data_IF_850282926844
#
_entry.id   IF_850282926844
#
_cell.length_a   1.000
_cell.length_b   1.000
_cell.length_c   1.000
_cell.angle_alpha   90.00
_cell.angle_beta   90.00
_cell.angle_gamma   90.00
#
_symmetry.space_group_name_H-M   'P 1'
#
loop_
_entity.id
_entity.type
_entity.pdbx_description
1 polymer ?
#
# COMPACT_ATOMS: atom_id res chain seq x y z
N UNK A 1 -1.75 8.74 14.59
CA UNK A 1 -2.39 8.60 15.93
C UNK A 1 -3.05 7.39 16.44
N UNK A 2 -2.96 7.20 17.20
CA UNK A 2 -3.15 5.36 18.09
C UNK A 2 -4.63 6.10 19.61
N UNK A 3 -5.70 6.25 19.02
CA UNK A 3 -6.45 6.44 20.32
C UNK A 3 -7.58 5.53 19.96
N UNK A 4 -8.17 4.31 21.09
CA UNK A 4 -8.61 3.56 21.16
C UNK A 4 -9.78 3.57 22.01
N UNK A 5 -11.12 3.23 21.43
CA UNK A 5 -12.31 3.76 22.20
C UNK A 5 -12.75 4.79 22.72
N UNK A 6 -12.44 5.71 22.09
CA UNK A 6 -12.55 7.23 22.54
C UNK A 6 -14.10 7.89 21.51
N UNK A 7 -14.39 8.88 22.85
CA UNK A 7 -15.73 9.18 21.97
C UNK A 7 -15.55 10.97 21.87
N UNK A 8 -15.73 12.12 21.08
CA UNK A 8 -15.93 12.92 21.02
C UNK A 8 -14.54 13.66 21.40
N UNK A 9 -13.56 13.61 20.50
CA UNK A 9 -12.38 13.92 20.68
C UNK A 9 -12.00 14.59 18.99
N UNK A 10 -11.06 16.12 19.71
CA UNK A 10 -10.51 16.31 18.64
C UNK A 10 -9.39 16.58 18.51
N UNK A 11 -8.47 16.01 17.29
CA UNK A 11 -7.02 16.35 17.14
C UNK A 11 -6.37 15.05 18.40
N UNK A 12 -6.72 14.75 19.03
CA UNK A 12 -6.28 13.81 20.39
C UNK A 12 -5.51 12.90 20.15
N UNK A 13 -4.36 12.70 20.42
CA UNK A 13 -3.44 11.40 20.25
C UNK A 13 -3.18 10.27 21.61
N UNK A 14 -3.36 8.85 22.00
CA UNK A 14 -2.50 8.45 22.81
C UNK A 14 -3.63 8.27 24.27
N UNK A 15 -4.90 8.31 23.44
CA UNK A 15 -5.73 8.13 24.81
C UNK A 15 -6.19 6.99 24.61
N UNK A 16 -7.38 6.30 25.73
CA UNK A 16 -7.74 4.89 25.70
C UNK A 16 -9.00 5.35 26.63
N UNK A 17 -9.97 4.87 26.13
CA UNK A 17 -11.12 4.90 26.72
C UNK A 17 -11.59 6.46 27.39
N UNK A 18 -11.25 7.36 26.65
CA UNK A 18 -11.65 8.91 26.73
C UNK A 18 -13.02 9.43 26.28
N UNK A 19 -13.41 10.14 27.04
CA UNK A 19 -14.69 11.11 25.72
C UNK A 19 -13.95 12.75 26.31
N UNK A 20 -14.57 13.36 25.50
CA UNK A 20 -14.61 14.71 25.54
C UNK A 20 -13.27 15.32 25.83
N UNK A 21 -12.36 15.29 24.79
CA UNK A 21 -10.72 15.35 24.94
C UNK A 21 -10.39 16.23 23.86
N UNK A 22 -10.11 17.70 23.53
CA UNK A 22 -9.55 17.97 23.02
C UNK A 22 -7.96 18.61 22.90
N UNK A 23 -7.08 18.42 21.96
CA UNK A 23 -5.36 18.27 21.83
C UNK A 23 -5.10 17.48 23.23
N UNK A 24 -5.37 16.98 23.85
CA UNK A 24 -5.47 16.09 24.46
C UNK A 24 -5.57 16.56 25.92
N UNK A 25 -6.26 17.44 25.92
CA UNK A 25 -6.98 18.15 27.55
C UNK A 25 -8.79 17.70 27.84
N UNK A 26 -8.56 17.37 29.13
CA UNK A 26 -10.07 16.96 28.96
C UNK A 26 -10.76 17.96 29.45
N UNK A 27 -12.25 18.04 29.06
CA UNK A 27 -13.50 18.80 28.95
C UNK A 27 -14.65 18.23 29.78
N UNK A 28 -15.30 19.06 30.26
CA UNK A 28 -17.11 18.43 30.33
C UNK A 28 -17.73 18.47 28.87
N UNK A 29 -18.86 17.43 28.78
CA UNK A 29 -19.48 17.31 28.17
C UNK A 29 -20.22 18.86 27.22
N UNK A 30 -20.46 19.50 28.02
CA UNK A 30 -21.38 20.99 27.84
C UNK A 30 -19.88 21.57 27.00
N UNK A 31 -18.78 22.16 28.36
CA UNK A 31 -17.59 22.63 27.56
C UNK A 31 -17.23 21.88 26.19
N UNK A 32 -17.52 21.10 25.89
CA UNK A 32 -16.26 20.32 24.71
C UNK A 32 -17.32 21.11 23.72
N UNK A 33 -19.04 20.62 23.81
CA UNK A 33 -19.99 21.26 22.57
C UNK A 33 -20.09 22.41 22.68
N UNK A 34 -19.41 23.47 23.52
CA UNK A 34 -19.06 24.54 23.29
C UNK A 34 -17.82 25.39 22.57
N UNK A 35 -16.69 24.96 23.03
CA UNK A 35 -15.82 24.75 22.11
C UNK A 35 -15.43 24.15 20.99
N UNK A 36 -15.76 23.21 20.52
CA UNK A 36 -16.26 22.33 19.24
C UNK A 36 -16.99 23.55 18.15
N UNK A 37 -17.54 24.17 18.61
CA UNK A 37 -18.72 25.12 18.07
C UNK A 37 -17.61 26.38 16.85
N UNK A 38 -16.59 26.44 17.75
CA UNK A 38 -15.46 27.50 17.52
C UNK A 38 -14.72 26.95 16.37
N UNK A 39 -14.66 25.68 15.99
CA UNK A 39 -14.24 24.99 14.59
C UNK A 39 -14.78 24.35 13.66
N UNK A 40 -15.65 25.90 12.69
CA UNK A 40 -16.19 25.31 11.53
C UNK A 40 -15.40 24.65 10.59
N UNK A 41 -15.70 23.88 10.20
CA UNK A 41 -15.02 22.31 9.25
C UNK A 41 -15.40 22.83 7.70
N UNK A 42 -16.76 23.91 7.63
CA UNK A 42 -17.08 24.24 6.57
C UNK A 42 -16.35 25.03 5.79
N UNK A 43 -15.31 25.73 6.66
CA UNK A 43 -14.15 26.45 6.20
C UNK A 43 -13.39 25.94 5.56
N UNK A 44 -12.41 26.07 4.74
CA UNK A 44 -11.52 25.51 4.27
C UNK A 44 -9.83 26.09 5.40
N UNK A 45 -10.26 27.82 4.95
CA UNK A 45 -9.04 28.11 6.11
C UNK A 45 -8.94 27.12 7.42
N UNK A 46 -10.46 27.43 7.86
CA UNK A 46 -10.52 26.61 9.40
C UNK A 46 -10.19 25.42 9.51
N UNK A 47 -10.64 24.89 8.46
CA UNK A 47 -9.91 23.45 8.24
C UNK A 47 -8.78 22.71 8.08
N UNK A 48 -7.85 23.72 7.46
CA UNK A 48 -6.22 23.84 7.03
C UNK A 48 -5.79 23.95 8.96
N UNK A 49 -6.30 24.99 9.47
CA UNK A 49 -5.75 25.65 10.64
C UNK A 49 -5.28 24.37 11.79
N UNK A 50 -6.72 23.70 11.60
CA UNK A 50 -7.11 22.62 12.50
C UNK A 50 -5.93 21.59 11.95
N UNK A 51 -5.91 21.45 10.79
CA UNK A 51 -5.09 20.44 10.39
C UNK A 51 -3.75 20.77 10.58
N UNK A 52 -3.47 21.86 10.97
CA UNK A 52 -2.05 21.97 11.30
C UNK A 52 -1.35 22.01 12.69
N UNK A 53 -2.89 22.25 13.60
CA UNK A 53 -2.48 22.54 15.04
C UNK A 53 -2.53 21.13 15.51
N UNK A 54 -2.93 20.07 14.51
CA UNK A 54 -3.32 18.80 15.18
C UNK A 54 -1.59 17.76 14.67
N UNK A 55 -1.49 18.24 13.30
CA UNK A 55 -0.45 17.86 12.84
C UNK A 55 1.27 18.01 14.07
N UNK A 56 0.78 19.75 14.43
CA UNK A 56 1.90 19.83 15.42
C UNK A 56 1.65 19.51 16.67
N UNK A 57 0.33 19.63 17.15
CA UNK A 57 0.29 18.67 18.38
C UNK A 57 1.01 16.82 18.33
N UNK A 58 0.64 16.27 17.31
CA UNK A 58 0.93 14.96 16.95
C UNK A 58 2.28 14.98 16.93
N UNK A 59 3.25 15.67 16.98
CA UNK A 59 4.98 15.94 16.74
C UNK A 59 5.34 15.81 18.11
N UNK A 60 4.49 16.61 19.20
CA UNK A 60 5.09 16.42 20.65
C UNK A 60 4.52 15.52 21.48
N UNK A 61 3.88 14.23 20.93
CA UNK A 61 3.27 12.84 21.63
C UNK A 61 4.71 11.73 20.97
N UNK A 62 5.09 11.08 21.86
CA UNK A 62 5.55 9.69 21.00
C UNK A 62 4.38 8.88 20.04
N UNK A 63 4.72 8.72 18.62
CA UNK A 63 3.57 7.48 17.93
C UNK A 63 4.23 6.69 18.73
N UNK A 64 2.71 5.40 18.62
CA UNK A 64 2.81 3.89 18.37
C UNK A 64 4.00 3.73 17.26
N UNK A 65 4.87 2.83 17.47
CA UNK A 65 5.67 2.64 16.77
C UNK A 65 5.63 1.82 15.86
N UNK A 66 4.66 0.93 16.20
CA UNK A 66 4.74 -0.39 15.23
C UNK A 66 3.06 -0.69 15.39
N UNK A 67 2.25 -1.69 14.93
CA UNK A 67 1.07 -2.17 14.90
C UNK A 67 1.47 -3.74 14.71
N UNK A 68 1.57 -4.56 15.94
CA UNK A 68 2.35 -5.88 15.51
C UNK A 68 1.71 -6.63 17.18
N UNK A 69 0.17 -6.55 17.35
CA UNK A 69 -0.10 -7.14 18.31
C UNK A 69 -0.09 -8.69 18.31
N UNK A 70 -0.29 -9.56 19.55
CA UNK A 70 0.01 -11.11 19.20
C UNK A 70 0.89 -11.56 18.29
N UNK A 71 2.25 -11.15 18.40
CA UNK A 71 3.31 -11.53 16.83
C UNK A 71 4.70 -11.56 17.79
N UNK A 72 5.33 -12.44 17.51
CA UNK A 72 6.87 -12.94 17.62
C UNK A 72 7.51 -13.06 16.45
N UNK A 73 8.78 -12.40 16.25
CA UNK A 73 9.75 -12.35 15.26
C UNK A 73 9.46 -12.10 13.82
N UNK A 74 8.53 -10.77 14.14
CA UNK A 74 7.67 -10.17 12.66
C UNK A 74 8.62 -8.83 12.27
N UNK A 75 8.55 -8.19 11.25
CA UNK A 75 9.08 -7.09 10.78
C UNK A 75 8.21 -6.72 9.54
N UNK A 76 7.61 -5.59 8.84
CA UNK A 76 7.32 -4.88 10.41
C UNK A 76 5.87 -3.35 9.48
N UNK A 77 4.83 -4.01 9.07
CA UNK A 77 3.57 -2.86 9.84
C UNK A 77 2.16 -3.74 9.66
N UNK A 78 1.36 -3.24 10.57
CA UNK A 78 0.46 -3.85 10.52
C UNK A 78 -0.15 -5.69 10.48
N UNK A 79 0.55 -6.12 11.77
CA UNK A 79 0.76 -7.30 12.03
C UNK A 79 -0.31 -7.95 13.54
N UNK A 80 -0.49 -8.54 13.56
CA UNK A 80 -1.59 -9.35 14.71
C UNK A 80 -1.60 -10.49 14.14
N UNK A 81 -1.23 -11.41 15.32
CA UNK A 81 -1.18 -12.87 15.18
C UNK A 81 -0.26 -13.57 14.75
N UNK A 82 1.01 -12.73 13.92
CA UNK A 82 1.99 -13.94 13.34
C UNK A 82 3.54 -14.39 14.13
N UNK A 83 4.11 -15.24 13.34
CA UNK A 83 5.57 -15.66 13.65
C UNK A 83 6.44 -15.90 12.49
N UNK A 84 7.57 -15.51 12.99
CA UNK A 84 9.31 -15.69 12.50
C UNK A 84 8.48 -14.97 10.80
N UNK A 85 8.49 -13.64 10.04
CA UNK A 85 8.47 -13.50 8.99
C UNK A 85 9.04 -12.21 8.71
N UNK A 86 9.35 -11.89 7.54
CA UNK A 86 10.35 -10.82 7.31
C UNK A 86 10.46 -10.39 5.50
N UNK A 87 10.18 -9.41 5.50
CA UNK A 87 9.95 -7.72 5.74
C UNK A 87 8.41 -7.30 5.98
N UNK A 88 7.38 -8.35 6.18
CA UNK A 88 6.41 -8.30 5.61
C UNK A 88 5.70 -6.65 6.30
N UNK A 89 4.93 -6.21 5.73
CA UNK A 89 3.72 -5.27 5.42
C UNK A 89 1.93 -5.93 4.98
N UNK A 90 1.25 -5.37 5.19
CA UNK A 90 0.13 -5.20 6.13
C UNK A 90 -0.29 -6.43 6.08
N UNK A 91 0.15 -7.52 6.97
CA UNK A 91 -0.57 -8.94 7.11
C UNK A 91 -0.85 -9.53 8.25
N UNK A 92 -1.52 -11.02 8.52
CA UNK A 92 -1.63 -11.93 9.77
C UNK A 92 -2.25 -13.00 9.04
N UNK A 93 -2.22 -14.30 9.35
CA UNK A 93 -1.44 -14.41 10.70
C UNK A 93 -0.31 -15.63 9.98
N UNK A 94 0.88 -14.83 9.92
CA UNK A 94 1.97 -15.93 8.92
C UNK A 94 3.15 -16.24 9.86
N UNK A 95 3.79 -17.68 9.00
CA UNK A 95 5.14 -18.22 9.59
C UNK A 95 5.47 -19.44 8.56
N UNK A 96 6.72 -19.74 8.21
CA UNK A 96 7.72 -18.96 8.41
C UNK A 96 9.21 -17.82 7.25
N UNK A 97 8.25 -18.21 6.45
CA UNK A 97 8.13 -16.62 5.46
C UNK A 97 9.53 -15.90 5.05
N UNK A 98 9.54 -15.66 3.33
CA UNK A 98 9.69 -14.44 3.00
C UNK A 98 8.67 -13.95 1.69
N UNK A 99 8.50 -13.06 1.06
CA UNK A 99 8.74 -11.99 1.14
C UNK A 99 7.62 -10.90 0.89
N UNK A 100 6.68 -9.75 2.60
CA UNK A 100 6.26 -8.25 1.36
C UNK A 100 5.16 -8.44 0.76
N UNK A 101 4.03 -8.03 1.55
CA UNK A 101 3.14 -6.33 1.13
C UNK A 101 2.06 -6.90 0.33
N UNK A 102 0.45 -6.85 0.94
CA UNK A 102 -0.18 -6.98 1.95
C UNK A 102 -1.66 -8.27 1.47
N UNK A 103 -1.44 -8.64 2.67
CA UNK A 103 -3.05 -10.03 2.90
C UNK A 103 -3.34 -9.58 4.27
N UNK A 104 -4.41 -10.27 4.70
CA UNK A 104 -5.08 -9.71 6.00
C UNK A 104 -6.00 -11.20 6.71
N UNK A 105 -4.51 -11.92 7.32
CA UNK A 105 -5.63 -13.57 8.14
C UNK A 105 -6.11 -13.97 6.77
N UNK A 106 -5.67 -15.80 7.22
CA UNK A 106 -5.95 -16.48 8.65
C UNK A 106 -4.89 -17.91 8.01
N UNK A 107 -4.07 -17.85 9.31
CA UNK A 107 -2.77 -19.03 8.85
C UNK A 107 -2.53 -18.58 7.42
N UNK A 108 -0.87 -18.53 7.40
CA UNK A 108 -0.52 -18.02 6.10
C UNK A 108 1.08 -19.39 6.14
N UNK A 109 1.44 -20.02 5.35
CA UNK A 109 2.95 -20.77 5.71
C UNK A 109 3.67 -21.38 4.52
N UNK A 110 4.72 -21.41 4.42
CA UNK A 110 5.34 -21.74 3.17
C UNK A 110 5.99 -21.10 2.12
N UNK A 111 6.11 -19.98 2.68
CA UNK A 111 6.10 -18.67 1.66
C UNK A 111 7.35 -17.64 1.29
N UNK A 112 7.35 -16.90 0.44
CA UNK A 112 6.20 -17.15 -0.81
C UNK A 112 6.98 -16.57 -2.44
N UNK A 113 7.81 -15.59 -2.75
CA UNK A 113 7.39 -14.24 -2.28
C UNK A 113 6.71 -13.78 -2.98
N UNK A 114 5.71 -12.43 -2.18
CA UNK A 114 4.64 -11.75 -2.25
C UNK A 114 4.45 -10.14 -2.66
N UNK A 115 4.04 -10.13 -3.62
CA UNK A 115 3.46 -8.59 -4.10
C UNK A 115 1.69 -8.36 -3.98
N UNK A 116 1.02 -8.45 -3.44
CA UNK A 116 -0.24 -8.38 -2.86
C UNK A 116 -0.83 -9.07 -3.85
N UNK A 117 -2.60 -9.75 -3.58
CA UNK A 117 -3.11 -10.01 -2.31
C UNK A 117 -3.28 -11.81 -2.28
N UNK A 118 -3.80 -12.73 -1.13
CA UNK A 118 -3.61 -14.09 -0.46
C UNK A 118 -4.73 -14.52 0.56
N UNK A 119 -4.45 -15.58 0.60
CA UNK A 119 -5.66 -16.38 1.73
C UNK A 119 -5.03 -17.91 1.10
N UNK A 120 -4.67 -18.85 1.98
CA UNK A 120 -4.32 -19.98 2.16
C UNK A 120 -2.62 -19.90 1.83
N UNK A 121 -1.94 -20.39 1.48
CA UNK A 121 -0.96 -20.94 0.35
C UNK A 121 0.53 -21.52 0.83
N UNK A 122 0.94 -22.72 0.27
CA UNK A 122 1.83 -23.41 1.06
C UNK A 122 3.05 -23.73 -0.13
N UNK A 123 4.01 -23.90 -0.50
CA UNK A 123 4.85 -23.54 -1.60
C UNK A 123 5.37 -22.96 -3.04
N UNK A 124 6.12 -21.91 -2.83
CA UNK A 124 6.27 -21.00 -3.78
C UNK A 124 7.57 -20.33 -4.13
N UNK A 125 7.47 -19.62 -5.43
CA UNK A 125 8.66 -18.75 -5.62
C UNK A 125 8.38 -17.96 -7.07
N UNK A 126 8.71 -16.81 -7.45
CA UNK A 126 7.93 -15.52 -6.85
C UNK A 126 6.80 -15.00 -7.68
N UNK A 127 6.21 -13.61 -6.76
CA UNK A 127 5.24 -13.66 -7.78
C UNK A 127 4.32 -12.44 -7.09
N UNK A 128 3.98 -11.88 -7.87
CA UNK A 128 3.03 -10.79 -8.04
C UNK A 128 1.49 -10.50 -8.46
N UNK A 129 1.30 -11.23 -7.99
CA UNK A 129 -0.55 -11.56 -7.63
C UNK A 129 -0.69 -13.06 -7.38
N UNK A 130 -1.96 -13.81 -6.60
CA UNK A 130 -2.52 -14.84 -6.18
C UNK A 130 -3.24 -15.15 -5.27
N UNK A 131 -4.41 -14.22 -5.16
CA UNK A 131 -5.37 -14.27 -4.55
C UNK A 131 -6.28 -15.57 -3.89
N UNK A 132 -6.39 -16.51 -3.11
CA UNK A 132 -6.56 -17.29 -2.08
C UNK A 132 -6.56 -18.61 -3.04
N UNK A 133 -6.26 -19.19 -2.65
CA UNK A 133 -5.66 -20.92 -2.78
C UNK A 133 -4.62 -21.19 -3.45
N UNK A 134 -3.56 -21.75 -3.21
CA UNK A 134 -2.22 -22.26 -4.07
C UNK A 134 -1.70 -23.13 -2.95
N UNK A 135 -1.15 -24.42 -3.39
CA UNK A 135 -0.05 -24.81 -3.41
C UNK A 135 0.99 -25.43 -4.27
N UNK A 136 2.48 -24.75 -4.40
CA UNK A 136 3.31 -25.47 -5.87
C UNK A 136 2.86 -24.08 -7.04
N UNK A 137 3.29 -23.18 -6.98
CA UNK A 137 3.72 -22.54 -7.83
C UNK A 137 5.12 -22.28 -8.04
N UNK A 138 5.87 -22.15 -9.62
CA UNK A 138 7.11 -21.10 -9.92
C UNK A 138 7.30 -20.90 -11.62
N UNK A 139 7.30 -19.99 -11.80
CA UNK A 139 7.62 -18.41 -11.62
C UNK A 139 6.92 -17.20 -11.76
N UNK A 140 5.95 -16.70 -11.40
CA UNK A 140 4.53 -16.28 -11.36
C UNK A 140 4.41 -14.70 -11.16
N UNK A 141 2.96 -14.71 -12.21
CA UNK A 141 2.83 -13.44 -11.95
C UNK A 141 0.84 -12.33 -11.29
N UNK A 142 -0.05 -13.39 -10.96
CA UNK A 142 -0.22 -14.77 -11.51
C UNK A 142 -1.58 -15.10 -11.18
N UNK A 143 -2.27 -15.98 -10.47
CA UNK A 143 -3.81 -15.98 -10.89
C UNK A 143 -3.87 -17.08 -9.78
N UNK A 144 -4.89 -16.54 -8.82
CA UNK A 144 -5.69 -17.62 -7.43
C UNK A 144 -7.18 -17.44 -8.77
N UNK A 145 -8.21 -18.35 -8.74
CA UNK A 145 -8.15 -19.44 -7.56
C UNK A 145 -8.88 -20.33 -8.66
N UNK A 146 -8.83 -21.91 -7.95
CA UNK A 146 -8.16 -22.21 -6.44
C UNK A 146 -7.28 -23.78 -7.19
N UNK A 147 -6.00 -23.40 -6.57
CA UNK A 147 -4.92 -24.05 -7.06
C UNK A 147 -4.19 -25.33 -6.15
N UNK A 148 -4.29 -26.19 -6.53
CA UNK A 148 -2.88 -27.25 -5.99
C UNK A 148 -1.97 -27.54 -7.50
N UNK A 149 -0.89 -27.40 -7.87
CA UNK A 149 0.45 -27.50 -8.49
C UNK A 149 0.85 -27.00 -10.11
N UNK A 150 1.76 -25.53 -9.74
CA UNK A 150 2.08 -25.19 -11.36
C UNK A 150 3.05 -24.47 -11.82
N UNK A 151 3.53 -24.36 -13.27
CA UNK A 151 4.64 -23.70 -13.29
C UNK A 151 4.51 -22.57 -14.88
N UNK A 152 5.30 -21.72 -15.52
CA UNK A 152 4.91 -20.51 -14.81
C UNK A 152 3.81 -19.82 -15.49
N UNK A 153 3.06 -18.71 -14.55
CA UNK A 153 1.54 -18.40 -14.65
C UNK A 153 0.87 -16.93 -14.65
N UNK A 154 0.38 -16.73 -15.40
CA UNK A 154 -0.87 -15.75 -15.00
C UNK A 154 -2.16 -16.47 -15.78
N UNK A 155 -3.25 -16.51 -15.31
CA UNK A 155 -4.34 -17.04 -15.87
C UNK A 155 -4.07 -18.83 -16.03
N UNK A 156 -4.14 -19.68 -15.02
CA UNK A 156 -5.31 -20.85 -15.22
C UNK A 156 -5.49 -21.18 -13.69
N UNK A 157 -5.75 -22.47 -13.24
CA UNK A 157 -5.40 -22.98 -12.22
C UNK A 157 -6.55 -23.38 -11.45
N UNK A 158 -7.81 -25.05 -12.10
CA UNK A 158 -6.79 -25.95 -10.82
C UNK A 158 -6.69 -27.23 -12.14
N UNK A 159 -6.17 -28.05 -11.00
CA UNK A 159 -5.48 -29.26 -12.32
C UNK A 159 -4.23 -29.41 -11.86
N UNK A 160 -3.26 -30.48 -12.06
CA UNK A 160 -1.90 -30.86 -11.66
C UNK A 160 -0.95 -30.58 -13.27
N UNK A 161 0.46 -30.58 -12.71
CA UNK A 161 1.34 -31.11 -14.14
C UNK A 161 1.10 -29.99 -15.02
N UNK A 162 1.73 -28.49 -14.53
CA UNK A 162 1.52 -27.52 -15.48
C UNK A 162 2.88 -26.93 -15.98
N UNK A 163 3.16 -26.90 -16.70
CA UNK A 163 4.88 -26.14 -17.53
C UNK A 163 4.52 -24.97 -18.51
N UNK A 164 4.58 -23.45 -18.20
CA UNK A 164 5.08 -22.29 -19.12
C UNK A 164 3.41 -21.61 -19.18
N UNK A 165 2.56 -21.08 -18.35
CA UNK A 165 1.41 -21.28 -18.91
C UNK A 165 0.76 -19.99 -18.94
N UNK A 166 -0.21 -19.65 -20.04
CA UNK A 166 -1.14 -18.25 -20.19
C UNK A 166 -2.24 -18.72 -21.06
N UNK A 167 -2.93 -19.36 -20.70
CA UNK A 167 -4.51 -18.89 -19.95
C UNK A 167 -5.63 -19.87 -19.66
N UNK A 168 -4.49 -21.13 -18.66
CA UNK A 168 -5.73 -22.51 -18.26
C UNK A 168 -7.12 -22.76 -18.03
N UNK A 169 -8.06 -23.63 -17.90
CA UNK A 169 -9.05 -23.87 -17.46
C UNK A 169 -9.41 -25.46 -17.01
N UNK A 170 -8.68 -25.70 -16.37
CA UNK A 170 -8.90 -27.04 -15.34
C UNK A 170 -8.25 -28.47 -16.79
N UNK A 171 -7.34 -29.32 -16.63
CA UNK A 171 -6.84 -29.98 -16.81
C UNK A 171 -5.14 -30.67 -16.35
N UNK A 172 -4.95 -32.17 -16.78
CA UNK A 172 -3.64 -32.14 -16.30
C UNK A 172 -2.75 -32.66 -17.46
N UNK A 173 -1.37 -32.48 -17.16
CA UNK A 173 -0.26 -32.49 -18.13
C UNK A 173 -0.73 -31.04 -19.56
N UNK A 174 -0.42 -30.23 -19.32
CA UNK A 174 -0.84 -28.78 -19.90
C UNK A 174 1.05 -28.57 -19.99
N UNK A 175 1.36 -27.64 -21.64
CA UNK A 175 2.37 -26.98 -21.88
C UNK A 175 2.06 -25.94 -23.10
N UNK A 176 2.04 -24.71 -22.51
CA UNK A 176 1.78 -23.46 -23.49
C UNK A 176 0.08 -23.94 -24.37
N UNK A 177 -0.72 -24.03 -22.80
CA UNK A 177 -2.44 -24.26 -23.63
C UNK A 177 -2.53 -25.81 -24.24
N UNK A 178 -1.64 -26.79 -24.33
CA UNK A 178 -2.11 -27.90 -25.20
C UNK A 178 -1.99 -29.26 -24.20
N UNK A 179 -2.96 -30.64 -23.86
CA UNK A 179 -2.99 -31.00 -23.26
C UNK A 179 -2.24 -32.58 -24.19
N UNK A 180 -1.42 -33.25 -23.44
CA UNK A 180 -0.62 -34.34 -23.41
C UNK A 180 -0.76 -35.45 -22.68
N UNK A 181 -0.52 -36.53 -23.62
CA UNK A 181 -0.15 -37.90 -22.80
C UNK A 181 0.75 -37.62 -21.58
N UNK A 182 1.15 -38.06 -20.37
CA UNK A 182 1.96 -38.22 -19.63
C UNK A 182 3.61 -38.51 -20.13
N UNK A 183 3.62 -39.47 -20.71
CA UNK A 183 4.97 -39.70 -21.36
C UNK A 183 5.58 -38.50 -22.34
N UNK A 184 4.32 -37.99 -22.90
CA UNK A 184 4.83 -36.81 -23.80
C UNK A 184 5.22 -35.67 -23.20
N UNK A 185 4.42 -35.45 -22.68
CA UNK A 185 4.47 -34.13 -21.53
C UNK A 185 5.72 -34.46 -20.45
N UNK A 186 6.24 -35.20 -20.00
CA UNK A 186 7.53 -35.82 -19.08
C UNK A 186 8.83 -35.50 -20.50
N UNK A 187 8.67 -36.08 -21.82
CA UNK A 187 9.80 -36.19 -22.51
C UNK A 187 10.11 -34.40 -22.95
N UNK A 188 8.72 -33.87 -23.23
CA UNK A 188 8.66 -32.65 -23.71
C UNK A 188 9.17 -31.36 -23.01
N UNK A 189 8.58 -31.65 -21.39
CA UNK A 189 9.78 -30.81 -20.42
C UNK A 189 10.92 -30.80 -20.23
N UNK A 190 11.06 -32.44 -19.97
CA UNK A 190 12.42 -32.06 -19.82
C UNK A 190 13.23 -31.43 -21.27
N UNK A 191 12.89 -31.86 -22.23
CA UNK A 191 13.95 -31.22 -23.73
C UNK A 191 13.29 -29.61 -23.29
N UNK A 192 12.37 -28.89 -22.90
CA UNK A 192 12.13 -27.78 -22.52
C UNK A 192 13.20 -26.87 -21.78
N UNK A 193 13.24 -27.90 -20.44
CA UNK A 193 14.49 -27.32 -19.48
C UNK A 193 16.32 -27.57 -20.12
N UNK A 194 15.83 -28.43 -20.47
CA UNK A 194 17.48 -28.45 -20.96
C UNK A 194 18.07 -27.72 -22.19
N UNK A 195 17.07 -27.39 -23.10
CA UNK A 195 17.18 -25.98 -24.11
C UNK A 195 17.18 -24.58 -23.07
N UNK A 196 16.49 -24.73 -22.22
CA UNK A 196 16.49 -23.39 -21.31
C UNK A 196 17.91 -23.07 -20.88
N UNK A 197 18.51 -24.24 -20.63
CA UNK A 197 19.63 -24.16 -19.89
C UNK A 197 21.14 -24.16 -20.36
N UNK A 198 20.87 -24.75 -22.03
CA UNK A 198 21.67 -24.58 -23.09
C UNK A 198 21.66 -23.06 -23.73
N UNK A 199 20.56 -22.98 -23.79
CA UNK A 199 20.83 -21.41 -24.61
C UNK A 199 19.42 -20.77 -23.84
N UNK A 200 20.21 -20.19 -22.34
CA UNK A 200 19.38 -19.32 -21.67
C UNK A 200 18.89 -17.99 -22.25
N UNK A 201 18.38 -16.87 -22.22
CA UNK A 201 18.04 -15.68 -22.29
C UNK A 201 19.36 -14.94 -21.57
N UNK A 202 19.42 -13.87 -22.34
CA UNK A 202 20.52 -12.80 -21.96
C UNK A 202 20.17 -11.30 -21.99
N UNK A 203 19.72 -10.19 -21.35
CA UNK A 203 19.07 -9.49 -21.39
C UNK A 203 20.10 -8.50 -21.81
N UNK A 204 19.70 -7.11 -22.03
CA UNK A 204 21.07 -6.02 -22.55
C UNK A 204 22.07 -5.69 -21.45
N UNK A 205 21.61 -6.26 -20.14
CA UNK A 205 22.33 -5.96 -19.27
C UNK A 205 23.59 -7.29 -19.12
N UNK A 206 23.35 -8.09 -19.44
CA UNK A 206 24.10 -8.98 -19.65
C UNK A 206 23.61 -10.28 -18.40
N UNK A 207 22.46 -10.06 -18.10
CA UNK A 207 21.78 -11.06 -17.04
C UNK A 207 21.04 -11.90 -17.33
N UNK A 208 21.26 -12.67 -17.05
CA UNK A 208 21.20 -14.70 -17.51
C UNK A 208 19.72 -15.19 -16.96
N UNK A 209 19.27 -15.54 -17.97
CA UNK A 209 17.80 -15.95 -17.13
C UNK A 209 17.81 -17.66 -17.76
N UNK A 210 17.74 -18.56 -16.75
CA UNK A 210 17.35 -19.77 -16.92
C UNK A 210 16.76 -20.64 -16.55
N UNK A 211 15.73 -21.69 -16.42
CA UNK A 211 15.03 -22.32 -16.05
C UNK A 211 15.17 -22.34 -15.04
N UNK A 212 14.09 -21.30 -14.05
CA UNK A 212 14.84 -21.26 -12.59
C UNK A 212 14.07 -19.74 -11.88
N UNK A 213 14.53 -19.01 -13.38
CA UNK A 213 14.80 -17.52 -13.20
C UNK A 213 13.28 -16.80 -13.57
N UNK A 214 13.14 -15.37 -12.75
CA UNK A 214 11.89 -14.54 -13.12
C UNK A 214 12.01 -14.09 -14.37
N UNK A 215 10.73 -13.49 -14.65
CA UNK A 215 10.36 -13.22 -16.41
C UNK A 215 11.66 -11.86 -16.32
N UNK A 216 12.46 -11.89 -17.80
CA UNK A 216 13.35 -10.99 -17.78
C UNK A 216 12.27 -9.53 -17.89
N UNK A 217 13.27 -8.30 -16.62
CA UNK A 217 12.30 -7.57 -16.83
C UNK A 217 11.96 -6.11 -18.53
N UNK A 218 12.75 -6.64 -18.97
CA UNK A 218 12.52 -5.42 -20.13
C UNK A 218 11.30 -6.51 -20.93
N UNK A 219 10.89 -7.15 -20.92
CA UNK A 219 9.43 -8.10 -20.88
C UNK A 219 8.54 -7.31 -20.00
N UNK A 220 8.62 -6.47 -19.09
CA UNK A 220 7.65 -5.66 -18.10
C UNK A 220 6.63 -4.89 -19.49
N UNK A 221 5.30 -5.41 -19.28
CA UNK A 221 4.36 -4.62 -19.83
C UNK A 221 4.18 -2.89 -19.19
N UNK A 222 5.13 -2.46 -18.31
CA UNK A 222 5.21 -1.15 -17.52
C UNK A 222 6.46 -0.68 -17.59
N UNK A 223 6.25 0.61 -17.64
CA UNK A 223 7.96 1.81 -17.10
C UNK A 223 8.17 1.60 -15.70
N UNK A 224 8.66 1.51 -15.19
CA UNK A 224 9.33 1.70 -14.11
C UNK A 224 8.33 2.78 -13.06
N UNK A 225 8.59 4.18 -13.91
CA UNK A 225 7.80 5.12 -13.39
C UNK A 225 6.30 5.24 -13.46
N UNK A 226 6.13 3.79 -14.26
CA UNK A 226 4.27 3.49 -13.88
C UNK A 226 4.10 2.96 -13.06
N UNK A 227 4.78 2.40 -12.42
CA UNK A 227 4.51 1.49 -11.48
C UNK A 227 4.73 1.47 -10.15
N UNK A 228 4.20 1.15 -8.74
CA UNK A 228 4.19 1.31 -7.28
C UNK A 228 5.73 1.35 -7.04
N UNK A 229 6.87 0.75 -7.49
CA UNK A 229 8.04 0.55 -7.14
C UNK A 229 8.88 1.65 -7.38
N UNK A 230 8.37 2.77 -8.13
CA UNK A 230 9.06 4.70 -8.48
C UNK A 230 8.57 4.56 -6.88
N UNK A 231 7.21 4.76 -6.13
CA UNK A 231 6.87 5.36 -5.00
C UNK A 231 7.77 4.89 -3.51
N UNK A 232 7.78 3.38 -4.13
CA UNK A 232 8.83 2.97 -3.00
C UNK A 232 10.38 3.23 -2.61
N UNK A 233 11.06 3.31 -3.75
CA UNK A 233 12.12 3.30 -4.48
C UNK A 233 12.31 4.45 -5.40
N UNK A 234 12.16 5.66 -4.70
CA UNK A 234 12.25 6.82 -6.11
C UNK A 234 13.45 6.81 -6.59
N UNK A 235 14.07 7.14 -7.75
CA UNK A 235 15.24 6.94 -8.12
C UNK A 235 14.94 7.84 -10.02
N UNK A 236 16.26 8.35 -9.94
CA UNK A 236 16.60 9.29 -11.51
C UNK A 236 16.14 8.10 -12.67
N UNK A 237 15.62 8.94 -13.69
CA UNK A 237 15.69 8.18 -15.14
C UNK A 237 17.02 7.83 -15.60
N UNK A 238 18.25 8.41 -15.22
CA UNK A 238 19.17 8.25 -15.73
C UNK A 238 19.47 6.36 -15.01
N UNK A 239 19.64 6.55 -13.70
CA UNK A 239 19.89 5.20 -12.82
C UNK A 239 18.52 4.00 -12.85
N UNK A 240 17.44 4.29 -13.44
CA UNK A 240 16.43 3.47 -14.05
C UNK A 240 17.15 2.77 -15.45
N UNK A 241 17.46 3.78 -16.70
CA UNK A 241 18.35 3.38 -17.69
C UNK A 241 19.11 2.57 -17.53
N UNK A 242 19.91 3.00 -16.96
CA UNK A 242 21.35 2.29 -16.17
C UNK A 242 20.92 0.94 -15.41
N UNK A 243 19.59 0.43 -15.16
CA UNK A 243 19.95 -0.73 -14.61
C UNK A 243 18.95 -1.60 -15.53
N UNK A 244 18.65 -1.17 -16.88
CA UNK A 244 18.14 -1.72 -17.65
C UNK A 244 16.69 -1.90 -17.71
N UNK A 245 16.14 -0.99 -16.75
CA UNK A 245 14.28 -0.73 -16.89
C UNK A 245 14.47 0.02 -17.95
N UNK A 246 12.92 0.32 -18.18
CA UNK A 246 12.11 1.07 -18.99
C UNK A 246 11.49 2.40 -18.29
N UNK A 247 11.63 3.58 -18.70
CA UNK A 247 11.22 4.48 -18.44
C UNK A 247 10.26 4.98 -19.73
N UNK A 248 9.00 5.56 -18.99
CA UNK A 248 8.22 6.01 -20.43
C UNK A 248 8.08 7.69 -19.65
N UNK A 249 8.31 8.63 -21.31
CA UNK A 249 7.74 10.11 -20.68
C UNK A 249 6.50 10.69 -19.95
N UNK A 250 6.20 11.17 -19.04
CA UNK A 250 4.74 11.27 -18.35
C UNK A 250 4.07 12.65 -19.80
N UNK A 251 2.90 12.09 -19.75
CA UNK A 251 2.21 12.42 -20.90
C UNK A 251 1.02 14.22 -19.96
N UNK A 252 1.54 15.31 -20.67
CA UNK A 252 1.26 16.46 -19.90
C UNK A 252 -0.40 16.28 -19.69
N UNK A 253 -1.07 15.96 -18.64
CA UNK A 253 -2.48 16.27 -18.47
C UNK A 253 -2.84 17.52 -18.19
N UNK A 254 -2.90 18.43 -19.21
CA UNK A 254 -3.34 19.63 -19.08
C UNK A 254 -4.68 19.78 -19.72
N UNK A 255 -5.87 20.51 -19.30
CA UNK A 255 -7.13 20.79 -19.39
C UNK A 255 -7.81 21.76 -19.30
N UNK A 256 -7.98 22.60 -20.06
CA UNK A 256 -8.75 24.15 -19.90
C UNK A 256 -9.98 24.36 -18.78
N UNK A 257 -9.34 25.37 -17.72
CA UNK A 257 -9.94 25.39 -17.02
C UNK A 257 -10.76 26.55 -17.04
N UNK A 258 -11.75 26.54 -16.58
CA UNK A 258 -12.71 27.71 -16.32
C UNK A 258 -12.72 28.80 -15.01
N UNK A 259 -12.44 27.99 -13.44
CA UNK A 259 -12.10 28.78 -12.47
C UNK A 259 -10.83 28.18 -12.01
N UNK A 260 -10.40 28.95 -10.87
CA UNK A 260 -8.98 28.40 -9.68
C UNK A 260 -9.20 28.40 -8.94
N UNK A 261 -8.75 27.09 -8.00
CA UNK A 261 -9.10 26.52 -6.77
C UNK A 261 -8.88 27.83 -5.87
N UNK A 262 -8.16 28.67 -6.06
CA UNK A 262 -8.06 29.85 -5.14
C UNK A 262 -9.58 31.13 -5.31
N UNK A 263 -9.66 30.92 -6.14
CA UNK A 263 -11.59 31.47 -6.72
C UNK A 263 -12.41 31.08 -5.74
N UNK A 264 -12.29 29.76 -5.16
CA UNK A 264 -13.56 29.06 -4.55
C UNK A 264 -14.06 29.65 -3.59
N UNK A 265 -15.18 29.39 -2.79
CA UNK A 265 -15.70 29.68 -1.64
C UNK A 265 -14.67 29.10 -0.69
N UNK A 266 -14.83 29.71 0.72
CA UNK A 266 -14.07 29.21 1.77
C UNK A 266 -14.65 28.03 2.76
N UNK A 267 -16.06 28.48 3.01
CA UNK A 267 -17.08 28.14 3.12
C UNK A 267 -18.54 27.52 2.34
N UNK A 268 -18.73 26.05 2.54
CA UNK A 268 -18.95 25.39 2.19
C UNK A 268 -20.88 25.73 1.87
N UNK A 269 -20.97 26.10 2.47
CA UNK A 269 -22.58 27.34 2.48
C UNK A 269 -22.37 28.12 1.82
N UNK A 270 -21.59 29.01 1.12
CA UNK A 270 -21.35 29.61 0.18
C UNK A 270 -21.11 29.52 -1.11
N UNK A 271 -20.83 27.92 -1.46
CA UNK A 271 -21.20 27.12 -2.91
C UNK A 271 -21.94 27.21 -3.71
N UNK A 272 -22.26 27.83 -4.48
CA UNK A 272 -23.88 28.04 -5.78
C UNK A 272 -23.50 26.40 -6.31
N UNK A 273 -24.80 26.51 -6.95
CA UNK A 273 -25.06 25.28 -7.48
C UNK A 273 -24.07 25.40 -8.81
N UNK A 274 -23.87 26.18 -9.00
CA UNK A 274 -23.38 26.35 -10.59
C UNK A 274 -21.75 25.84 -10.77
N UNK A 275 -21.28 25.80 -9.56
CA UNK A 275 -19.98 25.53 -9.51
C UNK A 275 -19.59 23.98 -10.27
N UNK A 276 -21.34 23.31 -10.24
CA UNK A 276 -21.20 21.78 -10.96
C UNK A 276 -20.64 22.18 -12.05
N UNK A 277 -20.95 23.33 -13.34
CA UNK A 277 -20.71 22.96 -14.53
C UNK A 277 -18.89 23.31 -14.49
N UNK A 278 -18.51 23.89 -13.47
CA UNK A 278 -16.98 24.78 -13.51
C UNK A 278 -16.16 23.48 -13.83
N UNK A 279 -14.99 23.81 -14.55
CA UNK A 279 -13.84 23.61 -14.34
C UNK A 279 -12.52 23.54 -13.73
N UNK A 280 -12.57 23.32 -12.86
CA UNK A 280 -11.82 23.65 -11.21
C UNK A 280 -9.89 23.40 -11.77
N UNK A 281 -9.07 24.94 -11.24
CA UNK A 281 -7.50 24.16 -11.88
C UNK A 281 -7.07 23.96 -10.91
N UNK A 282 -6.87 22.30 -10.37
CA UNK A 282 -5.71 21.79 -9.37
C UNK A 282 -5.11 22.99 -8.73
N UNK A 283 -4.49 23.21 -7.25
CA UNK A 283 -3.61 23.64 -6.70
C UNK A 283 -2.14 23.14 -6.83
N UNK A 284 -1.94 21.86 -6.75
CA UNK A 284 -0.92 20.94 -6.90
C UNK A 284 -0.23 20.63 -8.43
N UNK A 285 -0.83 20.53 -9.21
CA UNK A 285 -0.99 20.45 -10.75
C UNK A 285 -1.52 21.01 -12.00
N UNK A 286 -1.57 21.08 -13.16
CA UNK A 286 -1.93 21.20 -14.54
C UNK A 286 -3.55 20.83 -14.92
N UNK A 287 -4.04 19.92 -14.19
CA UNK A 287 -5.43 19.16 -14.25
C UNK A 287 -6.33 20.18 -13.67
N UNK A 288 -7.26 19.96 -14.75
CA UNK A 288 -8.93 20.36 -14.23
C UNK A 288 -9.63 19.11 -13.42
N UNK A 289 -10.17 19.91 -12.79
CA UNK A 289 -11.41 18.82 -11.87
C UNK A 289 -12.72 19.72 -12.04
N UNK A 290 -14.11 18.53 -11.59
CA UNK A 290 -15.22 18.78 -11.53
C UNK A 290 -15.71 18.61 -10.17
N UNK A 291 -16.44 18.79 -9.59
CA UNK A 291 -17.70 18.30 -8.25
C UNK A 291 -18.72 17.84 -8.83
N UNK A 292 -19.25 16.90 -8.78
CA UNK A 292 -20.37 16.09 -9.36
C UNK A 292 -21.84 16.56 -8.43
N UNK A 293 -23.08 16.47 -8.63
CA UNK A 293 -23.94 16.69 -7.53
C UNK A 293 -23.91 16.25 -5.83
N UNK A 294 -23.36 14.50 -6.35
CA UNK A 294 -23.37 13.41 -5.53
C UNK A 294 -22.09 13.77 -4.14
N UNK A 295 -21.46 14.93 -4.70
CA UNK A 295 -20.09 15.50 -3.57
C UNK A 295 -20.69 16.79 -2.89
N UNK A 296 -21.21 17.58 -4.04
CA UNK A 296 -21.37 18.84 -3.82
C UNK A 296 -22.21 19.08 -2.34
N UNK A 297 -23.61 18.00 -2.40
CA UNK A 297 -24.40 17.15 -1.45
C UNK A 297 -23.66 16.83 -0.41
N UNK A 298 -22.85 15.61 -0.32
CA UNK A 298 -22.65 15.09 1.00
C UNK A 298 -21.51 16.12 1.71
N UNK A 299 -21.02 17.32 1.05
CA UNK A 299 -19.81 18.50 1.40
C UNK A 299 -20.89 18.75 2.46
N UNK A 300 -21.98 19.46 1.63
CA UNK A 300 -22.82 20.45 2.52
C UNK A 300 -23.35 19.75 3.56
N UNK A 301 -23.59 18.65 3.54
CA UNK A 301 -24.70 17.72 4.39
C UNK A 301 -23.78 17.34 5.66
N UNK A 302 -22.18 17.31 5.38
CA UNK A 302 -21.11 16.92 6.62
C UNK A 302 -20.56 17.95 6.68
N UNK A 303 -20.84 19.31 6.04
CA UNK A 303 -20.26 20.79 6.85
C UNK A 303 -18.54 20.54 6.31
N UNK A 304 -18.39 20.00 5.18
CA UNK A 304 -16.89 19.82 5.06
C UNK A 304 -16.12 21.00 3.61
N UNK A 305 -15.43 21.82 3.15
CA UNK A 305 -15.32 22.67 2.24
C UNK A 305 -14.88 22.17 0.82
N UNK A 306 -15.37 23.03 -0.26
CA UNK A 306 -14.80 22.55 -1.68
C UNK A 306 -13.50 21.86 -1.26
N UNK A 307 -13.05 20.80 -2.27
CA UNK A 307 -11.52 20.38 -2.60
C UNK A 307 -10.80 21.34 -3.53
N UNK A 308 -9.47 21.78 -3.28
CA UNK A 308 -8.52 22.79 -3.69
C UNK A 308 -7.84 22.26 -5.04
N UNK A 309 -7.95 20.23 -4.59
CA UNK A 309 -6.86 19.63 -5.34
C UNK A 309 -7.61 18.67 -5.88
N UNK A 310 -7.53 18.21 -7.41
CA UNK A 310 -8.18 17.35 -8.18
C UNK A 310 -7.85 15.65 -7.47
N UNK A 311 -8.82 14.77 -7.79
CA UNK A 311 -9.11 13.47 -7.10
C UNK A 311 -7.17 12.43 -7.29
N UNK A 312 -7.16 13.01 -8.33
CA UNK A 312 -5.38 12.01 -8.29
C UNK A 312 -4.85 12.54 -7.22
N UNK A 313 -4.20 14.19 -7.36
CA UNK A 313 -3.46 14.59 -6.09
C UNK A 313 -3.84 14.52 -4.72
N UNK A 314 -4.75 14.27 -4.57
CA UNK A 314 -5.70 13.71 -3.22
C UNK A 314 -5.24 12.37 -3.18
N UNK A 315 -5.60 11.47 -4.24
CA UNK A 315 -4.94 10.03 -3.63
C UNK A 315 -3.59 9.58 -3.61
N UNK A 316 -2.81 10.19 -4.42
CA UNK A 316 -1.29 10.77 -4.41
C UNK A 316 -0.99 11.18 -3.09
N UNK A 317 -1.42 11.76 -2.48
CA UNK A 317 -0.69 12.15 -1.28
C UNK A 317 -1.17 11.13 -0.36
N UNK A 318 -2.28 10.38 -0.19
CA UNK A 318 -2.72 9.24 0.47
C UNK A 318 -1.59 8.25 0.60
N UNK A 319 -1.73 8.06 -1.04
CA UNK A 319 -0.74 6.80 -1.24
C UNK A 319 0.79 7.02 -0.85
N UNK A 320 1.45 8.01 -1.07
CA UNK A 320 2.62 8.71 -0.42
C UNK A 320 2.27 8.32 1.53
N UNK A 321 1.46 8.99 1.79
CA UNK A 321 1.20 8.27 3.39
C UNK A 321 1.06 7.61 3.36
N UNK A 322 0.63 6.56 3.06
CA UNK A 322 0.79 4.71 3.01
C UNK A 322 2.00 4.27 3.17
N UNK A 323 2.49 4.57 1.78
CA UNK A 323 4.25 4.26 1.24
C UNK A 323 5.21 4.36 2.67
N UNK A 324 5.26 6.26 2.82
CA UNK A 324 5.59 6.49 4.10
C UNK A 324 5.28 5.54 5.39
N UNK A 325 4.51 5.48 5.53
CA UNK A 325 3.84 4.29 6.98
C UNK A 325 4.86 3.13 7.09
N UNK A 326 4.87 2.40 5.57
CA UNK A 326 5.86 1.14 5.05
C UNK A 326 7.10 1.28 5.62
N UNK A 327 7.85 2.16 5.80
CA UNK A 327 9.25 2.28 6.13
C UNK A 327 9.56 1.35 7.66
N UNK A 328 10.76 0.74 7.24
CA UNK A 328 11.50 0.54 8.97
C UNK A 328 12.68 1.08 8.74
N UNK A 329 12.49 2.03 10.00
CA UNK A 329 13.76 3.05 10.17
C UNK A 329 14.30 2.80 11.52
N UNK A 330 15.72 2.29 11.47
CA UNK A 330 16.41 2.27 13.38
C UNK A 330 16.39 3.09 13.66
N UNK A 331 15.56 3.05 15.13
CA UNK A 331 15.57 4.04 16.31
C UNK A 331 16.27 3.63 17.36
N UNK A 332 16.53 5.00 18.37
CA UNK A 332 16.95 4.16 20.06
C UNK A 332 15.77 4.50 20.22
N UNK A 333 15.16 4.27 21.49
CA UNK A 333 14.46 4.33 22.51
C UNK A 333 14.27 5.18 23.44
N UNK A 334 14.00 6.69 23.45
CA UNK A 334 14.24 7.29 23.76
C UNK A 334 13.89 7.54 25.52
N UNK A 335 13.01 6.57 26.19
CA UNK A 335 12.95 5.95 27.50
C UNK A 335 13.79 4.94 27.95
N UNK A 336 14.11 4.20 27.14
CA UNK A 336 14.83 2.87 27.65
C UNK A 336 16.63 2.76 27.07
N UNK A 337 17.03 3.51 26.14
CA UNK A 337 18.19 3.07 25.32
C UNK A 337 17.75 1.61 24.26
N UNK A 338 17.25 1.53 24.18
CA UNK A 338 16.83 0.09 23.56
C UNK A 338 17.03 0.08 21.75
N UNK A 339 17.75 -0.45 21.25
CA UNK A 339 17.50 -0.41 19.62
C UNK A 339 15.93 -1.14 19.12
N UNK A 340 15.39 -0.24 18.37
CA UNK A 340 14.08 -1.20 17.38
C UNK A 340 14.06 -0.13 16.27
N UNK A 341 12.65 -0.67 15.36
CA UNK A 341 12.55 -0.50 14.47
C UNK A 341 11.10 0.50 14.25
N UNK A 342 10.88 1.24 13.83
CA UNK A 342 9.31 2.38 13.05
C UNK A 342 9.64 2.92 11.92
N UNK A 343 8.71 3.47 11.37
CA UNK A 343 7.82 4.50 10.67
C UNK A 343 8.20 5.72 10.87
N UNK A 344 9.03 6.16 11.82
CA UNK A 344 9.22 7.20 11.88
C UNK A 344 10.63 8.07 11.68
N UNK A 345 11.42 9.13 10.99
CA UNK A 345 12.28 9.73 10.94
C UNK A 345 12.52 10.63 12.25
N UNK A 346 13.42 11.05 12.39
CA UNK A 346 14.01 11.85 13.71
C UNK A 346 12.69 13.15 13.95
N UNK A 347 13.09 14.06 12.04
CA UNK A 347 12.50 14.62 11.86
C UNK A 347 10.64 14.61 12.19
N UNK A 348 10.00 13.35 11.56
CA UNK A 348 8.88 13.33 11.87
C UNK A 348 8.48 12.79 13.41
N UNK A 349 8.83 12.33 14.16
CA UNK A 349 8.82 12.07 15.34
C UNK A 349 10.39 12.25 16.57
N UNK A 350 10.40 13.39 16.92
CA UNK A 350 11.20 13.82 17.92
C UNK A 350 11.42 12.97 19.14
N UNK A 351 10.27 12.27 19.98
CA UNK A 351 10.73 11.34 21.09
C UNK A 351 9.67 9.95 20.25
N UNK A 352 10.32 8.84 19.92
CA UNK A 352 9.58 7.39 19.97
C UNK A 352 10.05 6.41 21.29
N UNK A 353 9.31 5.78 21.51
CA UNK A 353 9.25 4.76 22.16
C UNK A 353 9.10 3.36 21.89
N UNK A 354 9.85 2.36 22.17
CA UNK A 354 9.44 0.98 21.74
C UNK A 354 8.50 0.29 22.21
N UNK A 355 8.10 -0.69 21.86
CA UNK A 355 7.04 -1.55 21.90
C UNK A 355 6.29 -1.17 23.89
N UNK A 356 7.06 -1.72 24.40
CA UNK A 356 7.16 -2.27 25.79
C UNK A 356 7.12 -0.62 26.81
N UNK A 357 7.67 0.14 26.14
CA UNK A 357 7.80 1.27 26.83
C UNK A 357 6.80 2.21 26.02
N UNK A 358 5.88 2.15 24.96
CA UNK A 358 5.17 2.57 24.72
C UNK A 358 3.83 2.30 25.53
N UNK A 359 3.61 0.73 25.00
CA UNK A 359 2.42 0.04 26.18
C UNK A 359 2.52 0.62 28.09
N UNK A 360 3.45 0.33 28.48
CA UNK A 360 3.44 0.97 29.94
C UNK A 360 3.20 2.77 29.90
N UNK A 361 2.70 3.58 28.63
CA UNK A 361 2.87 4.89 29.38
C UNK A 361 1.33 5.08 28.61
N UNK A 362 1.04 4.17 27.68
CA UNK A 362 -0.51 4.83 26.94
C UNK A 362 -1.53 3.48 27.26
N UNK A 363 -1.21 2.59 27.70
CA UNK A 363 -1.92 1.24 27.06
C UNK A 363 -2.50 0.52 28.64
#
# INVERSE_FOLDING_TARGET
MDSFNCQNCLASANLRNKKYHIFNKPYTKEEYFQEIKKWDLGSYKTYKEIQRLAEDHWKTLPPKPNFDDFSTNSTGSHVFQSKNCKECYQVDGVEDSKFLLMLYAPPVKDCYDVSSWGNNISLFYDCCNCGENASGLKFCYGSGINLYDAEYCYQSLGGSNQFGCVSGRKGDYIIFNKRYEKDEYEKLRAKIIQHMNEMPYVDKKGRVYKYGEFFPVELSPYAYNETIASNFFPTSKAEVEEQGYRWREPEPRKHDTTMKAEDLPDHIKDAPDSILNEAIKCQKCERGFRIIPMELKFLRERNLPLPRECPFCRIEEKFNQWVKNLRLIPRVCDKCGANFETKYTKEEALVVYCKKCYQQEFV
#
